data_IF_249051354712
#
_entry.id   IF_249051354712
#
_cell.length_a   1.000
_cell.length_b   1.000
_cell.length_c   1.000
_cell.angle_alpha   90.00
_cell.angle_beta   90.00
_cell.angle_gamma   90.00
#
_symmetry.space_group_name_H-M   'P 1'
#
loop_
_entity.id
_entity.type
_entity.pdbx_description
1 polymer ?
#
# COMPACT_ATOMS: atom_id res chain seq x y z
N UNK A 1 63.91 -48.17 -27.73
CA UNK A 1 62.71 -48.49 -26.94
C UNK A 1 61.68 -47.15 -26.38
N UNK A 2 60.82 -47.54 -26.89
CA UNK A 2 60.52 -45.97 -26.66
C UNK A 2 59.53 -46.07 -25.56
N UNK A 3 59.22 -44.90 -25.03
CA UNK A 3 58.10 -44.45 -23.81
C UNK A 3 57.47 -44.04 -23.84
N UNK A 4 55.83 -43.85 -24.76
CA UNK A 4 54.88 -43.09 -24.41
C UNK A 4 54.55 -42.66 -23.84
N UNK A 5 54.35 -41.10 -23.08
CA UNK A 5 53.96 -40.59 -22.04
C UNK A 5 52.50 -40.15 -22.69
N UNK A 6 51.56 -40.61 -21.76
CA UNK A 6 50.01 -40.62 -22.46
C UNK A 6 50.09 -38.89 -21.46
N UNK A 7 49.61 -37.57 -22.33
CA UNK A 7 48.71 -36.57 -21.28
C UNK A 7 47.61 -36.72 -21.38
N UNK A 8 47.04 -36.63 -20.34
CA UNK A 8 45.44 -36.52 -19.67
C UNK A 8 45.43 -35.18 -19.66
N UNK A 9 44.15 -35.01 -20.89
CA UNK A 9 43.45 -33.59 -20.65
C UNK A 9 42.29 -33.36 -19.64
N UNK A 10 42.49 -33.04 -19.02
CA UNK A 10 41.24 -32.39 -18.10
C UNK A 10 40.72 -31.59 -18.45
N UNK A 11 39.05 -31.74 -19.36
CA UNK A 11 38.44 -30.86 -19.37
C UNK A 11 37.49 -30.41 -18.53
N UNK A 12 37.73 -29.18 -18.08
CA UNK A 12 36.97 -28.42 -16.92
C UNK A 12 35.59 -27.93 -17.43
N UNK A 13 34.66 -28.80 -17.57
CA UNK A 13 33.07 -27.79 -17.53
C UNK A 13 32.73 -26.88 -16.48
N UNK A 14 33.21 -25.86 -16.94
CA UNK A 14 32.28 -24.26 -16.47
C UNK A 14 30.91 -24.23 -16.82
N UNK A 15 30.31 -24.81 -15.49
CA UNK A 15 28.74 -24.30 -15.72
C UNK A 15 28.47 -22.97 -14.82
N UNK A 16 27.91 -22.27 -16.17
CA UNK A 16 27.51 -20.73 -16.53
C UNK A 16 26.27 -20.83 -15.80
N UNK A 17 26.01 -20.72 -14.11
CA UNK A 17 24.48 -20.35 -13.68
C UNK A 17 24.37 -19.11 -14.22
N UNK A 18 23.27 -18.96 -15.27
CA UNK A 18 22.81 -18.11 -16.04
C UNK A 18 21.46 -17.56 -14.73
N UNK A 19 21.77 -16.38 -14.11
CA UNK A 19 21.13 -15.76 -13.01
C UNK A 19 20.25 -14.69 -13.73
N UNK A 20 18.96 -15.65 -14.44
CA UNK A 20 17.56 -15.15 -14.65
C UNK A 20 17.09 -13.58 -13.67
N UNK A 21 17.91 -12.66 -14.05
CA UNK A 21 17.15 -10.95 -13.40
C UNK A 21 15.49 -11.21 -13.64
N UNK A 22 14.81 -11.72 -12.80
CA UNK A 22 13.05 -11.74 -13.55
C UNK A 22 12.80 -9.81 -12.91
N UNK A 23 12.81 -9.30 -14.29
CA UNK A 23 12.25 -8.21 -14.62
C UNK A 23 11.05 -7.97 -14.04
N UNK A 24 11.24 -7.42 -12.30
CA UNK A 24 9.71 -7.01 -12.02
C UNK A 24 9.04 -5.89 -12.59
N UNK A 25 8.14 -5.83 -12.77
CA UNK A 25 7.47 -5.20 -13.73
C UNK A 25 6.82 -4.09 -12.30
N UNK A 26 6.90 -3.01 -12.35
CA UNK A 26 6.54 -2.07 -11.20
C UNK A 26 4.87 -2.42 -11.62
N UNK A 27 4.25 -1.92 -10.01
CA UNK A 27 2.62 -2.25 -10.02
C UNK A 27 2.04 -0.75 -11.36
N UNK A 28 1.12 -0.92 -12.12
CA UNK A 28 0.06 -0.14 -13.34
C UNK A 28 -0.76 0.75 -12.61
N UNK A 29 -0.83 -0.06 -11.62
CA UNK A 29 -2.16 0.60 -10.57
C UNK A 29 -2.23 0.44 -9.22
N UNK A 30 -2.81 1.00 -8.59
CA UNK A 30 -3.03 1.03 -7.16
C UNK A 30 -4.11 -0.57 -6.85
N UNK A 31 -3.29 -1.58 -5.82
CA UNK A 31 -4.33 -2.59 -5.27
C UNK A 31 -5.57 -2.36 -5.12
N UNK A 32 -6.85 -3.11 -5.31
CA UNK A 32 -8.21 -2.86 -5.41
C UNK A 32 -8.39 -3.36 -3.21
N UNK A 33 -8.54 -2.75 -2.95
CA UNK A 33 -9.45 -3.76 -1.68
C UNK A 33 -10.05 -4.78 -1.39
N UNK A 34 -9.36 -5.81 -0.88
CA UNK A 34 -10.17 -6.96 -0.73
C UNK A 34 -10.68 -7.63 1.08
N UNK A 35 -9.46 -7.37 1.80
CA UNK A 35 -9.48 -7.65 3.18
C UNK A 35 -8.71 -6.18 3.85
N UNK A 36 -9.63 -5.36 3.93
CA UNK A 36 -9.15 -4.43 4.84
C UNK A 36 -8.48 -4.51 6.11
N UNK A 37 -9.15 -5.38 7.08
CA UNK A 37 -8.36 -5.92 7.98
C UNK A 37 -6.64 -6.94 8.02
N UNK A 38 -6.72 -7.37 6.62
CA UNK A 38 -5.63 -7.98 6.73
C UNK A 38 -4.36 -7.06 6.03
N UNK A 39 -5.25 -6.09 5.27
CA UNK A 39 -4.22 -4.82 4.56
C UNK A 39 -3.86 -3.77 5.70
N UNK A 40 -4.73 -3.78 6.81
CA UNK A 40 -4.76 -2.87 7.56
C UNK A 40 -3.43 -3.18 9.28
N UNK A 41 -3.38 -4.29 9.02
CA UNK A 41 -2.50 -5.43 9.86
C UNK A 41 -0.72 -5.34 9.27
N UNK A 42 -1.05 -5.16 7.99
CA UNK A 42 0.05 -5.43 7.24
C UNK A 42 0.97 -4.14 7.23
N UNK A 43 -0.12 -2.97 7.06
CA UNK A 43 0.64 -1.63 7.63
C UNK A 43 1.04 -1.13 8.72
N UNK A 44 0.33 -1.68 9.59
CA UNK A 44 0.69 -1.27 11.21
C UNK A 44 1.46 -2.02 11.37
N UNK A 45 1.77 -3.56 10.71
CA UNK A 45 3.19 -4.35 11.67
C UNK A 45 4.65 -3.28 10.85
N UNK A 46 4.58 -2.50 9.68
CA UNK A 46 5.27 -1.70 9.05
C UNK A 46 5.25 -0.31 9.99
N UNK A 47 4.57 0.23 11.08
CA UNK A 47 4.68 1.18 11.56
C UNK A 47 3.96 2.25 10.78
N UNK A 48 3.01 2.40 9.92
CA UNK A 48 1.95 2.42 9.09
C UNK A 48 0.77 3.23 9.27
N UNK A 49 -0.22 4.06 8.52
CA UNK A 49 -1.10 3.89 8.22
C UNK A 49 -1.47 3.12 6.60
N UNK A 50 -2.85 2.97 6.94
CA UNK A 50 -3.05 1.95 5.69
C UNK A 50 -4.11 3.36 4.88
N UNK A 51 -3.62 3.57 4.11
CA UNK A 51 -3.82 4.23 3.43
C UNK A 51 -5.01 4.10 2.17
N UNK A 52 -6.45 4.35 2.30
CA UNK A 52 -7.28 4.03 1.14
C UNK A 52 -7.89 5.24 0.70
N UNK A 53 -7.68 4.61 -0.73
CA UNK A 53 -7.86 5.56 -1.83
C UNK A 53 -9.38 5.76 -2.14
N UNK A 54 -10.35 6.38 -2.01
CA UNK A 54 -11.75 6.38 -2.46
C UNK A 54 -11.78 7.25 -3.61
N UNK A 55 -11.79 6.26 -4.74
CA UNK A 55 -11.83 6.79 -5.96
C UNK A 55 -13.43 6.41 -6.93
N UNK A 56 -13.55 7.44 -8.24
CA UNK A 56 -14.82 7.18 -8.54
C UNK A 56 -14.30 6.99 -10.01
N UNK A 57 -14.98 5.65 -10.97
CA UNK A 57 -14.56 5.62 -12.18
C UNK A 57 -14.59 7.15 -13.24
N UNK A 58 -13.88 7.24 -14.04
CA UNK A 58 -13.81 8.47 -15.20
C UNK A 58 -13.50 9.74 -14.46
N UNK A 59 -13.25 9.43 -12.96
CA UNK A 59 -12.49 10.77 -12.59
C UNK A 59 -11.24 11.64 -12.78
N UNK A 60 -11.26 12.11 -13.63
CA UNK A 60 -9.67 12.78 -14.37
C UNK A 60 -9.05 13.68 -12.75
N UNK A 61 -9.51 13.82 -11.75
CA UNK A 61 -8.72 14.14 -10.57
C UNK A 61 -8.27 12.92 -10.03
N UNK A 62 -9.10 11.70 -9.81
CA UNK A 62 -8.27 10.67 -9.07
C UNK A 62 -7.94 9.94 -9.82
N UNK A 63 -8.06 10.18 -11.31
CA UNK A 63 -6.39 9.76 -12.13
C UNK A 63 -5.45 10.28 -11.75
N UNK A 64 -5.42 11.68 -11.28
CA UNK A 64 -4.12 12.57 -11.13
C UNK A 64 -3.73 12.48 -9.99
N UNK A 65 -4.42 12.58 -8.68
CA UNK A 65 -4.18 11.73 -7.26
C UNK A 65 -3.53 10.39 -7.15
N UNK A 66 -3.78 9.62 -8.07
CA UNK A 66 -3.47 7.79 -7.94
C UNK A 66 -1.84 8.20 -8.71
N UNK A 67 -1.87 8.80 -10.28
CA UNK A 67 -0.47 8.26 -10.86
C UNK A 67 0.36 9.23 -10.64
N UNK A 68 0.16 10.69 -9.81
CA UNK A 68 1.18 11.83 -9.84
C UNK A 68 1.87 11.62 -7.88
N UNK A 69 1.33 11.21 -7.54
CA UNK A 69 1.40 10.90 -6.05
C UNK A 69 1.35 9.50 -4.97
N UNK A 70 0.59 8.48 -5.33
CA UNK A 70 0.04 7.38 -4.59
C UNK A 70 0.32 6.83 -5.13
N UNK A 71 0.53 5.97 -6.52
CA UNK A 71 1.31 5.24 -7.51
C UNK A 71 3.09 5.21 -7.03
N UNK A 72 3.36 6.07 -7.07
CA UNK A 72 4.78 6.28 -6.77
C UNK A 72 5.05 5.66 -5.36
N UNK A 73 4.32 6.17 -4.41
CA UNK A 73 4.43 5.79 -3.02
C UNK A 73 3.83 4.45 -2.36
N UNK A 74 3.04 3.77 -3.64
CA UNK A 74 2.58 2.01 -3.51
C UNK A 74 4.23 1.82 -3.90
N UNK A 75 5.16 1.62 -4.62
CA UNK A 75 6.15 1.27 -5.50
C UNK A 75 6.84 1.51 -4.64
N UNK A 76 7.28 2.45 -3.70
CA UNK A 76 8.51 2.94 -2.94
C UNK A 76 7.44 1.89 -1.36
N UNK A 77 6.37 1.05 -1.85
CA UNK A 77 6.16 -0.39 -0.41
C UNK A 77 5.22 0.68 0.52
N UNK A 78 5.01 1.87 0.07
CA UNK A 78 3.97 2.52 0.77
C UNK A 78 2.34 1.45 1.14
N UNK A 79 1.67 0.97 1.95
CA UNK A 79 0.53 1.06 2.12
C UNK A 79 -0.58 1.35 2.15
N UNK A 80 -1.17 1.05 0.14
CA UNK A 80 -2.03 2.34 -0.42
C UNK A 80 -2.87 1.31 -0.99
N UNK A 81 -4.36 1.25 -0.71
CA UNK A 81 -5.17 0.73 -1.76
C UNK A 81 -6.52 1.42 -1.74
N UNK A 82 -7.12 0.80 -2.93
CA UNK A 82 -8.01 1.60 -3.29
C UNK A 82 -9.77 1.25 -3.63
N UNK A 83 -10.21 1.85 -2.82
CA UNK A 83 -11.76 1.61 -3.03
C UNK A 83 -12.76 2.40 -4.06
N UNK A 84 -13.75 1.83 -4.63
CA UNK A 84 -14.31 2.14 -5.64
C UNK A 84 -15.82 2.62 -5.40
N UNK A 85 -15.98 4.21 -5.60
CA UNK A 85 -17.60 4.41 -5.91
C UNK A 85 -18.17 3.67 -6.43
N UNK A 86 -19.69 3.48 -5.93
CA UNK A 86 -20.75 3.11 -7.23
C UNK A 86 -19.92 1.63 -7.72
N UNK A 87 -19.30 0.84 -6.80
CA UNK A 87 -18.76 -0.12 -7.53
C UNK A 87 -19.38 -1.42 -5.98
N UNK A 88 -20.00 -2.51 -6.76
CA UNK A 88 -20.55 -3.66 -6.31
C UNK A 88 -19.25 -4.94 -5.86
N UNK A 89 -18.03 -4.48 -6.04
CA UNK A 89 -17.03 -5.35 -5.87
C UNK A 89 -17.03 -5.50 -4.33
N UNK A 90 -16.79 -7.08 -3.46
CA UNK A 90 -16.97 -7.10 -2.38
C UNK A 90 -15.81 -6.76 -1.80
N UNK A 91 -15.81 -7.15 -0.26
CA UNK A 91 -14.74 -6.41 0.60
C UNK A 91 -15.52 -6.87 1.38
N UNK A 92 -14.26 -7.50 2.61
CA UNK A 92 -14.21 -7.82 3.91
C UNK A 92 -13.66 -6.33 4.15
N UNK A 93 -14.80 -5.45 5.19
CA UNK A 93 -14.60 -4.18 6.12
C UNK A 93 -13.56 -4.38 7.44
N UNK A 94 -13.26 -3.38 8.14
CA UNK A 94 -12.52 -3.44 9.12
C UNK A 94 -13.08 -3.95 10.25
N UNK A 95 -14.47 -4.82 10.15
CA UNK A 95 -14.89 -5.08 11.43
C UNK A 95 -15.19 -6.82 10.67
N UNK A 96 -14.56 -6.86 9.63
CA UNK A 96 -14.19 -8.57 9.08
C UNK A 96 -15.64 -8.99 8.76
N UNK A 97 -16.57 -7.83 8.06
CA UNK A 97 -17.74 -8.49 7.73
C UNK A 97 -17.64 -8.24 6.21
N UNK A 98 -17.87 -8.94 5.77
CA UNK A 98 -18.04 -9.05 4.11
C UNK A 98 -19.93 -7.77 3.55
N UNK A 99 -19.27 -6.54 2.82
CA UNK A 99 -19.92 -5.93 1.80
C UNK A 99 -19.73 -5.33 0.49
N UNK A 100 -19.93 -4.66 0.51
CA UNK A 100 -19.19 -4.10 -1.32
C UNK A 100 -18.69 -2.63 -0.67
N UNK A 101 -18.17 -2.32 -1.85
CA UNK A 101 -17.30 -0.70 -2.07
C UNK A 101 -18.11 0.20 -2.08
N UNK A 102 -19.11 0.60 -2.55
CA UNK A 102 -20.06 1.46 -2.38
C UNK A 102 -20.86 1.05 -1.29
N UNK A 103 -21.37 -0.04 -0.42
CA UNK A 103 -21.58 0.86 0.92
C UNK A 103 -20.53 0.53 2.10
N UNK A 104 -19.25 0.67 1.97
CA UNK A 104 -18.17 0.68 2.85
C UNK A 104 -18.14 2.55 2.28
N UNK A 105 -18.36 3.05 1.17
CA UNK A 105 -17.70 4.64 1.11
C UNK A 105 -19.18 5.46 1.69
N UNK A 106 -20.64 4.73 1.42
CA UNK A 106 -21.58 5.42 2.24
C UNK A 106 -21.65 5.33 3.75
N UNK A 107 -21.01 4.33 4.27
CA UNK A 107 -21.00 4.30 5.61
C UNK A 107 -19.60 5.13 6.15
N UNK A 108 -18.32 5.18 5.59
CA UNK A 108 -17.72 6.57 5.79
C UNK A 108 -18.21 7.99 5.57
N UNK A 109 -19.36 7.95 4.59
CA UNK A 109 -20.17 9.23 4.84
C UNK A 109 -18.92 9.80 3.55
N UNK A 110 -18.38 9.31 2.73
CA UNK A 110 -17.07 9.80 1.69
C UNK A 110 -18.35 10.36 0.67
N UNK A 111 -18.38 11.94 0.13
CA UNK A 111 -19.04 11.80 -0.88
C UNK A 111 -18.73 13.03 -2.61
N UNK A 112 -17.31 12.51 -2.01
CA UNK A 112 -16.46 13.16 -2.87
C UNK A 112 -15.35 12.16 -3.12
N UNK A 113 -14.78 12.22 -4.96
CA UNK A 113 -13.84 12.00 -4.97
C UNK A 113 -12.69 12.56 -5.70
N UNK A 114 -11.27 12.31 -5.78
CA UNK A 114 -10.38 11.34 -5.19
C UNK A 114 -10.78 11.73 -3.07
N UNK A 115 -10.89 10.96 -2.29
CA UNK A 115 -10.96 11.14 -0.52
C UNK A 115 -9.76 10.14 -0.83
N UNK A 116 -8.97 10.78 0.38
CA UNK A 116 -7.68 9.76 0.77
C UNK A 116 -8.15 9.86 2.53
N UNK A 117 -8.53 8.40 3.02
CA UNK A 117 -8.46 8.05 4.60
C UNK A 117 -7.23 7.54 5.01
N UNK A 118 -6.97 7.77 5.97
CA UNK A 118 -6.03 7.55 7.01
C UNK A 118 -6.08 6.34 8.10
N UNK A 119 -6.56 5.25 7.70
CA UNK A 119 -6.39 4.49 8.99
C UNK A 119 -5.56 4.03 9.94
N UNK A 120 -5.60 3.71 11.38
CA UNK A 120 -4.77 3.63 12.21
C UNK A 120 -5.37 2.18 12.41
N UNK A 121 -4.73 2.04 14.14
CA UNK A 121 -5.37 1.14 15.44
C UNK A 121 -6.64 1.12 15.16
N UNK A 122 -7.16 -0.05 15.59
CA UNK A 122 -8.84 -0.53 15.91
C UNK A 122 -9.60 0.40 14.68
N UNK A 123 -8.92 0.33 13.26
CA UNK A 123 -9.87 0.73 12.06
C UNK A 123 -10.21 2.31 12.13
N UNK A 124 -9.60 2.76 13.07
CA UNK A 124 -9.92 4.63 12.68
C UNK A 124 -9.10 5.56 12.33
N UNK A 125 -9.73 6.39 12.11
CA UNK A 125 -8.94 7.34 10.99
C UNK A 125 -8.00 8.41 12.07
N UNK A 126 -6.82 8.26 11.84
CA UNK A 126 -5.51 8.64 12.45
C UNK A 126 -5.28 9.99 11.78
N UNK A 127 -5.47 10.69 11.29
CA UNK A 127 -5.33 11.44 10.21
C UNK A 127 -6.58 12.52 9.59
N UNK A 128 -6.57 13.76 9.62
CA UNK A 128 -7.80 14.58 8.92
C UNK A 128 -7.67 13.94 7.21
N UNK A 129 -9.11 13.74 6.86
CA UNK A 129 -9.25 12.56 5.41
C UNK A 129 -8.63 13.78 4.83
N UNK A 130 -8.22 13.37 3.21
CA UNK A 130 -8.08 14.42 2.39
C UNK A 130 -9.18 14.04 1.14
N UNK A 131 -10.00 15.46 0.94
CA UNK A 131 -11.68 15.37 0.45
C UNK A 131 -11.70 15.84 -0.96
N UNK A 132 -11.47 15.96 -2.00
CA UNK A 132 -11.45 16.42 -3.18
C UNK A 132 -9.97 16.72 -3.57
N UNK A 133 -10.27 17.55 -4.55
CA UNK A 133 -9.07 17.78 -5.77
C UNK A 133 -8.06 18.66 -4.99
N UNK A 134 -7.10 19.08 -4.39
CA UNK A 134 -6.23 20.46 -3.73
C UNK A 134 -5.67 20.49 -5.07
N UNK A 135 -5.45 21.67 -5.18
CA UNK A 135 -4.19 22.64 -5.86
C UNK A 135 -3.13 21.23 -6.41
N UNK A 136 -2.36 21.61 -7.33
CA UNK A 136 -1.41 20.26 -8.38
C UNK A 136 -0.32 20.09 -6.60
N UNK A 137 0.03 22.08 -6.93
CA UNK A 137 1.43 21.91 -6.10
C UNK A 137 1.14 22.55 -4.34
N UNK A 138 -0.10 21.85 -3.84
CA UNK A 138 -0.19 21.73 -2.28
C UNK A 138 -0.27 19.99 -2.48
N UNK A 139 -0.86 19.23 -2.99
CA UNK A 139 -1.29 18.09 -2.63
C UNK A 139 -0.53 17.19 -2.47
N UNK A 140 0.89 17.86 -2.69
CA UNK A 140 2.18 16.61 -1.79
C UNK A 140 2.41 16.85 -0.55
N UNK A 141 3.01 18.49 -0.38
CA UNK A 141 2.84 18.74 0.89
C UNK A 141 1.50 18.37 2.32
N UNK A 142 0.06 18.47 1.54
CA UNK A 142 -0.62 18.41 2.17
C UNK A 142 -0.89 17.03 2.62
N UNK A 143 -0.37 15.91 1.72
CA UNK A 143 -0.35 14.32 2.12
C UNK A 143 0.43 14.12 3.02
N UNK A 144 1.99 14.59 2.67
CA UNK A 144 2.97 14.50 3.92
C UNK A 144 2.57 14.94 5.29
N UNK A 145 1.66 16.02 5.23
CA UNK A 145 1.65 16.40 6.67
C UNK A 145 0.38 15.19 7.04
N UNK A 146 -0.30 15.18 6.55
CA UNK A 146 -1.18 14.06 6.74
C UNK A 146 -0.48 12.51 7.26
N UNK A 147 0.17 12.04 6.30
CA UNK A 147 1.00 11.07 7.22
C UNK A 147 1.96 11.11 7.84
N UNK A 148 2.61 12.07 8.03
CA UNK A 148 2.94 12.33 9.40
C UNK A 148 2.33 12.29 10.80
N UNK A 149 1.25 13.34 10.67
CA UNK A 149 0.59 13.35 11.76
C UNK A 149 -0.51 11.65 11.99
N UNK A 150 -0.78 11.28 11.08
CA UNK A 150 -0.90 9.46 11.08
C UNK A 150 -0.13 8.91 11.94
N UNK A 151 1.13 8.98 11.72
CA UNK A 151 2.64 8.07 12.38
C UNK A 151 2.78 8.30 13.73
N UNK A 152 2.60 9.58 13.60
CA UNK A 152 2.54 10.25 15.27
C UNK A 152 1.66 9.58 16.15
N UNK A 153 0.59 9.76 15.75
CA UNK A 153 -0.85 9.19 16.62
C UNK A 153 -0.56 7.61 16.24
N UNK A 154 -0.04 6.71 15.38
CA UNK A 154 0.41 5.03 15.46
C UNK A 154 1.35 5.15 16.92
N UNK A 155 2.26 5.76 16.31
CA UNK A 155 3.29 5.86 17.55
C UNK A 155 2.94 5.91 19.10
N UNK A 156 1.87 7.29 19.24
CA UNK A 156 1.28 7.32 20.30
C UNK A 156 0.73 6.01 21.00
N UNK A 157 -0.20 5.50 20.14
CA UNK A 157 -0.61 4.53 20.61
C UNK A 157 -0.13 3.26 20.75
N UNK A 158 0.94 2.72 20.63
CA UNK A 158 1.95 1.59 20.69
C UNK A 158 2.53 2.07 22.38
N UNK A 159 2.77 3.77 22.60
CA UNK A 159 3.16 3.64 24.11
C UNK A 159 2.30 3.26 24.77
N UNK A 160 0.63 3.79 24.57
CA UNK A 160 0.11 3.65 26.41
C UNK A 160 -0.10 2.03 26.26
N UNK A 161 0.07 1.06 25.17
CA UNK A 161 -0.21 -0.32 25.16
C UNK A 161 0.84 -0.89 26.26
N UNK A 162 1.84 -0.23 25.70
CA UNK A 162 3.10 -1.31 26.53
C UNK A 162 3.08 -0.46 27.71
N UNK A 163 2.51 0.44 28.58
CA UNK A 163 2.60 1.13 30.30
C UNK A 163 1.74 0.47 30.86
N UNK A 164 0.81 -0.59 30.51
CA UNK A 164 0.24 -1.21 31.36
C UNK A 164 0.02 -2.69 31.49
N UNK A 165 0.96 -3.39 30.29
CA UNK A 165 1.19 -4.59 31.20
C UNK A 165 2.50 -4.54 32.17
N UNK A 166 2.71 -3.66 32.63
CA UNK A 166 3.72 -3.28 34.06
C UNK A 166 3.55 -3.40 35.48
N UNK A 167 1.80 -3.73 35.35
CA UNK A 167 1.49 -3.56 37.29
C UNK A 167 1.04 -4.96 37.26
#
# INVERSE_FOLDING_TARGET
MISHARRAICAGLLLSAAFSAGAQTSPAALPVARALPDELAAALHRGQPLVVMVSLEGCPFCRIARQSHLLPMFRDGFPIVQVDMRSAQSVRDLEGRMTTHDALVQRWRVSIAPTLLFIGPSGREVAERMEGAYQPDFYGPYLEDRLEKARLSIRHSKGKVGSFSDR
#
